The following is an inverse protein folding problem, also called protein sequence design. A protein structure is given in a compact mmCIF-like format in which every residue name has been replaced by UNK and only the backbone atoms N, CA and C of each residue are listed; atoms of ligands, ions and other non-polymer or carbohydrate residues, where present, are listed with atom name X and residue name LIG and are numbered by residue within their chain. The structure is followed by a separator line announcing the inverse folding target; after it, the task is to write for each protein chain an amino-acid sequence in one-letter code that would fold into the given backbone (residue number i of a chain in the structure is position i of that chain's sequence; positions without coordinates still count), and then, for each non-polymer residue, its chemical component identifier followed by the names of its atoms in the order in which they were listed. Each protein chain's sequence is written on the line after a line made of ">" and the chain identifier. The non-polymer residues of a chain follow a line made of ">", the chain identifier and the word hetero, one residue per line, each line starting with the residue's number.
data_IF_365782030778
#
_entry.id   IF_365782030778
#
_cell.length_a   1.000
_cell.length_b   1.000
_cell.length_c   1.000
_cell.angle_alpha   90.00
_cell.angle_beta   90.00
_cell.angle_gamma   90.00
#
_symmetry.space_group_name_H-M   'P 1'
#
loop_
_entity.id
_entity.type
_entity.pdbx_description
1 polymer ?
#
# COMPACT_ATOMS: atom_id res chain seq x y z
N UNK A 1 2.54 -7.71 -8.17
CA UNK A 1 2.63 -6.51 -7.32
C UNK A 1 0.74 -6.60 -7.15
N UNK A 2 -0.07 -7.01 -6.09
CA UNK A 2 -1.16 -6.82 -5.59
C UNK A 2 -1.67 -5.33 -4.46
N UNK A 3 -2.39 -5.01 -5.05
CA UNK A 3 -3.09 -3.45 -3.87
C UNK A 3 -3.23 -3.87 -2.58
N UNK A 4 -3.23 -5.13 -2.14
CA UNK A 4 -3.23 -5.72 -0.79
C UNK A 4 -2.70 -4.74 0.45
N UNK A 5 -1.46 -4.51 0.18
CA UNK A 5 -1.23 -3.68 1.19
C UNK A 5 -2.11 -1.97 1.61
N UNK A 6 -1.83 -1.65 0.46
CA UNK A 6 -2.59 -0.43 -0.02
C UNK A 6 -4.58 -0.14 0.33
N UNK A 7 -4.86 -1.25 -0.07
CA UNK A 7 -6.47 -1.55 0.54
C UNK A 7 -6.40 -1.64 1.97
N UNK A 8 -5.62 -2.63 2.21
CA UNK A 8 -5.33 -2.87 4.18
C UNK A 8 -5.54 -1.07 5.21
N UNK A 9 -4.37 -0.57 4.26
CA UNK A 9 -3.96 0.82 4.84
C UNK A 9 -4.97 1.75 4.79
N UNK A 10 -5.75 1.42 3.59
CA UNK A 10 -6.83 2.83 3.40
C UNK A 10 -7.97 2.43 4.48
N UNK A 11 -8.18 1.09 4.92
CA UNK A 11 -9.38 0.64 5.45
C UNK A 11 -9.30 1.13 6.82
N UNK A 12 -7.68 0.84 7.17
CA UNK A 12 -6.92 1.20 8.76
C UNK A 12 -7.28 2.84 8.85
N UNK A 13 -6.78 3.54 7.88
CA UNK A 13 -6.91 5.25 7.88
C UNK A 13 -8.25 5.79 8.07
N UNK A 14 -8.65 6.54 8.77
CA UNK A 14 -9.59 7.28 9.13
C UNK A 14 -10.03 8.65 8.07
N UNK A 15 -8.86 8.84 7.07
CA UNK A 15 -9.35 9.49 5.77
C UNK A 15 -10.69 9.70 4.79
N UNK A 16 -11.21 10.40 4.37
CA UNK A 16 -12.29 10.45 3.58
C UNK A 16 -11.91 10.27 2.18
N UNK A 17 -10.65 10.16 1.84
CA UNK A 17 -10.10 9.67 0.54
C UNK A 17 -9.38 8.70 0.47
N UNK A 18 -9.06 7.79 -0.87
CA UNK A 18 -8.10 6.66 -0.76
C UNK A 18 -6.74 7.35 -1.15
N UNK A 19 -5.85 6.74 -0.37
CA UNK A 19 -4.38 6.81 -0.42
C UNK A 19 -4.11 5.82 -1.76
N UNK A 20 -2.98 6.39 -2.45
CA UNK A 20 -3.09 5.53 -3.59
C UNK A 20 -1.06 5.58 -3.41
N UNK A 21 -0.75 4.51 -3.87
CA UNK A 21 1.25 4.13 -4.54
C UNK A 21 1.12 4.67 -5.86
N UNK A 22 2.19 5.68 -5.75
CA UNK A 22 2.73 6.21 -6.75
C UNK A 22 3.86 6.16 -7.35
N UNK A 23 4.64 5.73 -6.43
CA UNK A 23 6.23 5.33 -6.79
C UNK A 23 6.33 4.09 -5.85
N UNK A 24 7.16 2.45 -6.17
CA UNK A 24 7.64 2.04 -5.48
C UNK A 24 9.71 2.46 -5.63
N UNK A 25 9.80 2.84 -4.27
CA UNK A 25 11.20 3.18 -3.74
C UNK A 25 12.37 2.24 -3.58
N UNK A 26 12.05 1.26 -2.77
CA UNK A 26 12.38 0.14 -2.95
C UNK A 26 11.30 -1.60 -2.37
N UNK A 27 12.42 -2.47 -3.00
CA UNK A 27 11.49 -4.07 -2.68
C UNK A 27 12.64 -4.69 -2.17
N UNK A 28 11.93 -5.50 -1.15
CA UNK A 28 13.28 -6.51 -0.41
C UNK A 28 12.26 -7.57 0.01
N UNK A 29 12.54 -8.72 -0.57
CA UNK A 29 11.98 -9.98 -0.63
C UNK A 29 12.99 -11.02 0.43
N UNK A 30 12.07 -11.84 0.87
CA UNK A 30 12.71 -12.56 2.18
C UNK A 30 12.02 -13.98 2.28
N UNK A 31 12.86 -15.19 1.99
CA UNK A 31 12.49 -16.58 2.02
C UNK A 31 11.74 -17.18 3.32
N UNK A 32 10.91 -17.26 3.70
CA UNK A 32 10.04 -17.64 5.27
C UNK A 32 9.32 -19.24 4.60
N UNK A 33 8.19 -19.06 5.74
CA UNK A 33 7.24 -20.40 5.77
C UNK A 33 6.45 -19.36 4.81
N UNK A 34 7.11 -19.05 2.90
CA UNK A 34 5.90 -17.98 1.98
C UNK A 34 7.39 -17.38 1.58
N UNK A 35 6.98 -15.88 0.82
CA UNK A 35 7.77 -14.95 0.61
C UNK A 35 7.63 -13.34 2.01
N UNK A 36 8.21 -13.16 2.36
CA UNK A 36 7.88 -11.94 2.83
C UNK A 36 7.95 -10.92 2.32
N UNK A 37 7.15 -10.37 1.83
CA UNK A 37 7.91 -8.52 0.92
C UNK A 37 7.79 -7.21 1.77
N UNK A 38 9.08 -6.77 1.84
CA UNK A 38 9.31 -5.53 2.57
C UNK A 38 9.27 -4.59 1.15
N UNK A 39 8.40 -3.48 1.36
CA UNK A 39 8.15 -2.75 -0.15
C UNK A 39 7.76 -1.25 1.12
N UNK A 40 8.81 -0.49 0.55
CA UNK A 40 9.21 1.33 0.16
C UNK A 40 8.57 1.73 -0.86
N UNK A 41 7.00 2.47 -0.28
CA UNK A 41 6.17 2.87 -1.38
C UNK A 41 5.81 4.25 -0.48
N UNK A 42 6.21 5.40 -1.86
CA UNK A 42 5.02 6.93 -1.69
C UNK A 42 3.71 6.57 -1.84
N UNK A 43 2.86 7.51 -0.94
CA UNK A 43 1.52 7.44 -1.35
C UNK A 43 1.01 8.92 -1.57
N UNK A 44 0.31 9.01 -2.40
CA UNK A 44 -0.39 10.34 -2.37
C UNK A 44 -1.80 10.10 -2.29
N UNK A 45 -2.38 11.20 -1.35
CA UNK A 45 -4.23 11.19 -1.09
C UNK A 45 -4.80 11.22 -3.25
N UNK A 46 -5.43 10.32 -2.93
CA UNK A 46 -6.60 10.44 -4.57
C UNK A 46 -7.93 11.47 -3.97
N UNK A 47 -8.20 12.33 -4.91
CA UNK A 47 -9.77 12.79 -4.95
C UNK A 47 -11.14 11.43 -4.87
N UNK A 48 -10.29 10.01 -4.83
CA UNK A 48 -11.50 9.41 -4.81
C UNK A 48 -12.20 9.04 -3.52
N UNK A 49 -13.08 9.72 -3.03
CA UNK A 49 -13.95 9.13 -1.80
C UNK A 49 -13.49 7.68 -1.65
N UNK A 50 -13.54 7.16 -0.16
CA UNK A 50 -13.96 5.87 0.63
C UNK A 50 -15.46 5.41 0.28
N UNK A 51 -16.26 5.87 0.10
CA UNK A 51 -18.05 5.70 0.05
C UNK A 51 -18.02 4.55 -1.48
#
# INVERSE_FOLDING_TARGET
>A
MSWRAATEMNRASNDAYHWIPVKVLRVTSQVVAGVKYIIDVLVAQSNCTKN
#
